data_IF_415259874031
#
_entry.id   IF_415259874031
#
_cell.length_a   1.000
_cell.length_b   1.000
_cell.length_c   1.000
_cell.angle_alpha   90.00
_cell.angle_beta   90.00
_cell.angle_gamma   90.00
#
_symmetry.space_group_name_H-M   'P 1'
#
loop_
_entity.id
_entity.type
_entity.pdbx_description
1 polymer ?
#
# COMPACT_ATOMS: atom_id res chain seq x y z
N UNK A 1 -16.48 13.29 10.07
CA UNK A 1 -16.71 11.96 9.50
C UNK A 1 -17.67 11.22 10.62
N UNK A 2 -18.73 11.21 10.24
CA UNK A 2 -19.77 10.44 11.22
C UNK A 2 -18.83 8.71 10.99
N UNK A 3 -18.47 7.89 12.03
CA UNK A 3 -17.94 6.75 11.89
C UNK A 3 -18.41 6.08 10.76
N UNK A 4 -17.69 6.00 9.56
CA UNK A 4 -18.29 5.40 8.38
C UNK A 4 -17.26 4.02 8.72
N UNK A 5 -18.01 2.58 8.56
CA UNK A 5 -17.31 1.74 8.53
C UNK A 5 -16.75 1.50 7.13
N UNK A 6 -15.37 1.26 7.46
CA UNK A 6 -14.66 0.76 5.95
C UNK A 6 -13.62 -0.33 6.54
N UNK A 7 -13.04 -1.27 5.59
CA UNK A 7 -11.99 -2.02 5.61
C UNK A 7 -10.70 -1.75 5.75
N UNK A 8 -10.25 -0.33 4.99
CA UNK A 8 -9.16 0.35 4.76
C UNK A 8 -9.28 1.82 4.89
N UNK A 9 -8.57 2.59 5.42
CA UNK A 9 -8.30 3.92 5.40
C UNK A 9 -6.96 4.12 4.42
N UNK A 10 -6.68 4.57 3.91
CA UNK A 10 -5.38 5.29 3.35
C UNK A 10 -5.51 6.74 2.94
N UNK A 11 -3.95 7.14 3.43
CA UNK A 11 -3.84 8.48 3.33
C UNK A 11 -2.75 8.50 2.14
N UNK A 12 -2.70 9.81 1.72
CA UNK A 12 -1.06 10.39 1.16
C UNK A 12 0.11 9.94 1.64
N UNK A 13 1.21 10.27 1.30
CA UNK A 13 2.26 10.38 2.24
C UNK A 13 3.31 11.35 1.29
N UNK A 14 4.58 12.26 2.72
CA UNK A 14 5.20 13.22 1.80
C UNK A 14 6.40 12.56 2.06
N UNK A 15 7.64 12.24 0.74
CA UNK A 15 8.91 12.54 1.14
C UNK A 15 9.71 13.56 1.78
N UNK A 16 10.39 13.36 2.66
CA UNK A 16 10.93 13.80 3.86
C UNK A 16 12.71 14.12 4.02
N UNK A 17 13.24 14.85 3.28
CA UNK A 17 14.80 14.72 4.17
C UNK A 17 14.97 14.85 5.27
N UNK A 18 15.63 13.96 5.87
CA UNK A 18 16.11 14.21 7.38
C UNK A 18 17.11 15.28 7.93
N UNK A 19 17.01 16.07 7.06
CA UNK A 19 17.88 17.59 7.38
C UNK A 19 16.26 18.38 7.51
N UNK A 20 14.93 18.10 7.08
CA UNK A 20 13.96 18.85 7.17
C UNK A 20 13.01 18.43 7.65
N UNK A 21 13.42 17.52 8.72
CA UNK A 21 12.35 17.07 9.71
C UNK A 21 11.58 17.90 10.45
N UNK A 22 13.10 18.58 11.20
CA UNK A 22 12.22 19.87 12.31
C UNK A 22 11.69 20.91 11.67
N UNK A 23 11.28 20.75 10.11
CA UNK A 23 10.39 22.28 9.47
C UNK A 23 8.91 21.15 9.21
N UNK A 24 8.80 20.21 9.25
CA UNK A 24 7.40 19.52 9.23
C UNK A 24 6.27 20.31 10.27
N UNK A 25 5.76 21.47 10.04
CA UNK A 25 4.85 21.61 10.88
C UNK A 25 3.32 20.64 10.95
N UNK A 26 2.50 20.80 11.80
CA UNK A 26 0.92 20.61 11.71
C UNK A 26 0.36 21.76 10.93
N UNK A 27 0.38 22.01 9.88
CA UNK A 27 -0.87 22.64 9.39
C UNK A 27 -2.34 22.21 9.56
N UNK A 28 -3.11 22.70 10.36
CA UNK A 28 -4.42 22.25 10.33
C UNK A 28 -5.41 22.61 9.01
N UNK A 29 -5.25 21.84 8.09
CA UNK A 29 -5.73 21.76 6.65
C UNK A 29 -7.51 20.89 6.57
N UNK A 30 -8.75 21.52 5.67
CA UNK A 30 -9.19 20.82 5.56
C UNK A 30 -8.67 19.83 4.58
N UNK A 31 -9.62 18.36 5.05
CA UNK A 31 -9.06 16.89 4.03
C UNK A 31 -10.68 16.81 3.92
N UNK A 32 -10.70 16.34 2.33
CA UNK A 32 -11.61 15.78 1.85
C UNK A 32 -11.67 14.29 1.93
N UNK A 33 -12.54 13.63 1.55
CA UNK A 33 -12.62 12.30 1.85
C UNK A 33 -13.60 11.01 0.86
N UNK A 34 -12.96 10.44 0.36
CA UNK A 34 -13.39 9.35 -1.17
C UNK A 34 -13.78 7.99 -0.63
N UNK A 35 -14.25 7.90 -1.12
CA UNK A 35 -14.95 6.14 -0.89
C UNK A 35 -14.59 5.57 -1.93
N UNK A 36 -13.66 4.49 -2.05
CA UNK A 36 -13.56 3.45 -3.09
C UNK A 36 -14.10 1.94 -3.01
N UNK A 37 -14.20 1.83 -4.11
CA UNK A 37 -14.11 0.09 -4.08
C UNK A 37 -12.91 -0.74 -4.32
N UNK A 38 -12.80 -1.57 -3.82
CA UNK A 38 -11.42 -2.55 -3.75
C UNK A 38 -10.61 -2.63 -5.43
N UNK A 39 -11.82 -2.92 -6.02
CA UNK A 39 -11.06 -3.08 -7.56
C UNK A 39 -10.71 -1.49 -8.52
N UNK A 40 -11.29 -0.74 -8.21
CA UNK A 40 -11.20 0.60 -8.49
C UNK A 40 -9.34 0.80 -7.79
N UNK A 41 -9.60 1.00 -6.62
CA UNK A 41 -8.40 1.29 -5.44
C UNK A 41 -7.35 0.79 -6.14
N UNK A 42 -7.39 -0.46 -6.37
CA UNK A 42 -6.28 -1.69 -6.26
C UNK A 42 -5.64 -1.13 -7.68
N UNK A 43 -6.68 -0.81 -9.03
CA UNK A 43 -6.30 -0.57 -10.00
C UNK A 43 -5.11 1.07 -10.02
N UNK A 44 -5.53 1.84 -9.24
CA UNK A 44 -4.87 2.97 -9.10
C UNK A 44 -3.68 2.69 -8.20
N UNK A 45 -3.48 2.10 -7.54
CA UNK A 45 -2.14 1.44 -6.60
C UNK A 45 -1.50 0.90 -7.56
N UNK A 46 -1.66 -0.07 -8.81
CA UNK A 46 -0.60 -0.53 -9.30
C UNK A 46 -0.32 0.11 -11.25
N UNK A 47 -1.09 0.93 -10.87
CA UNK A 47 -0.63 1.84 -12.11
C UNK A 47 -0.38 2.99 -12.01
N UNK A 48 -0.38 3.57 -10.91
CA UNK A 48 -0.08 5.12 -10.35
C UNK A 48 1.22 4.48 -9.59
N UNK A 49 1.39 4.01 -8.47
CA UNK A 49 2.08 3.77 -7.57
C UNK A 49 3.46 5.04 -7.01
N UNK A 50 2.15 5.96 -6.81
CA UNK A 50 2.77 7.40 -6.33
C UNK A 50 2.82 7.58 -4.59
N UNK A 51 2.67 8.99 -4.37
CA UNK A 51 2.41 9.48 -2.90
C UNK A 51 0.97 9.18 -2.36
N UNK A 52 0.14 9.53 -3.72
CA UNK A 52 -1.54 9.03 -3.01
C UNK A 52 -1.61 7.85 -3.38
N UNK A 53 -1.39 6.57 -4.47
CA UNK A 53 -1.80 5.01 -4.37
C UNK A 53 -0.42 4.38 -4.23
N UNK A 54 0.18 3.63 -3.20
CA UNK A 54 1.21 3.01 -3.15
C UNK A 54 0.95 1.67 -2.56
N UNK A 55 1.94 0.64 -2.68
CA UNK A 55 1.81 -0.66 -2.05
C UNK A 55 2.14 -1.04 -0.91
N UNK A 56 2.88 0.40 -0.32
CA UNK A 56 3.58 0.07 1.29
C UNK A 56 2.29 0.42 2.19
N UNK A 57 3.06 -1.02 3.51
CA UNK A 57 2.43 -0.86 4.45
C UNK A 57 2.06 0.36 5.54
N UNK A 58 2.39 1.48 5.09
CA UNK A 58 2.62 2.52 6.22
C UNK A 58 1.51 3.24 5.34
N UNK A 59 1.14 4.48 5.86
CA UNK A 59 0.07 5.48 5.54
C UNK A 59 -1.19 4.78 5.16
N UNK A 60 -1.72 3.44 6.23
CA UNK A 60 -2.92 2.68 5.52
C UNK A 60 -3.08 2.14 6.99
N UNK A 61 -4.58 2.01 7.49
CA UNK A 61 -5.19 1.46 8.22
C UNK A 61 -6.17 0.48 7.98
N UNK A 62 -5.77 -0.92 8.41
CA UNK A 62 -6.80 -1.93 7.82
C UNK A 62 -7.09 -2.89 8.88
N UNK A 63 -8.41 -3.05 8.65
CA UNK A 63 -10.02 -3.90 9.66
C UNK A 63 -9.13 -5.20 10.62
N UNK A 64 -8.71 -5.16 11.29
CA UNK A 64 -7.83 -6.49 12.16
C UNK A 64 -8.35 -7.52 11.07
N UNK A 65 -9.35 -7.77 11.05
CA UNK A 65 -10.69 -9.11 10.75
C UNK A 65 -9.53 -9.81 9.51
N UNK A 66 -9.16 -8.54 8.58
CA UNK A 66 -8.32 -9.27 7.04
C UNK A 66 -6.94 -9.68 7.46
N UNK A 67 -6.57 -9.80 8.62
CA UNK A 67 -5.60 -10.34 9.45
C UNK A 67 -5.46 -11.63 9.91
N UNK A 68 -6.59 -12.16 9.89
CA UNK A 68 -7.29 -13.17 10.31
C UNK A 68 -6.81 -14.45 9.42
N UNK A 69 -7.39 -14.54 8.03
CA UNK A 69 -6.91 -14.95 6.83
C UNK A 69 -5.38 -14.65 6.11
N UNK A 70 -5.17 -13.57 6.24
CA UNK A 70 -4.20 -13.12 5.58
C UNK A 70 -2.85 -12.95 6.21
N UNK A 71 -1.02 -12.91 5.76
CA UNK A 71 -0.09 -12.54 6.70
C UNK A 71 0.35 -11.72 5.07
N UNK A 72 1.19 -10.89 5.69
CA UNK A 72 2.13 -10.48 4.61
C UNK A 72 3.34 -11.34 4.51
N UNK A 73 3.52 -11.73 3.36
CA UNK A 73 4.94 -12.60 3.35
C UNK A 73 6.34 -12.29 4.01
N UNK A 74 6.84 -13.00 4.63
CA UNK A 74 7.99 -12.27 5.04
C UNK A 74 9.45 -13.25 4.93
N UNK A 75 10.51 -12.82 4.94
CA UNK A 75 11.91 -12.65 4.32
C UNK A 75 12.08 -12.44 3.48
N UNK A 76 12.25 -11.52 2.44
CA UNK A 76 12.34 -11.08 1.14
C UNK A 76 12.37 -9.99 0.94
N UNK A 77 12.94 -9.00 0.64
CA UNK A 77 12.69 -7.55 -0.19
C UNK A 77 11.23 -7.08 -0.49
N UNK A 78 10.65 -6.09 -0.38
CA UNK A 78 9.33 -5.79 -1.52
C UNK A 78 8.21 -6.72 -1.20
N UNK A 79 8.34 -7.32 0.03
CA UNK A 79 6.79 -7.65 0.80
C UNK A 79 5.55 -6.94 0.44
N UNK A 80 5.98 -5.56 0.73
CA UNK A 80 4.65 -4.95 0.12
C UNK A 80 4.24 -4.74 -0.91
N UNK A 81 4.97 -5.08 -1.88
CA UNK A 81 4.55 -5.13 -3.41
C UNK A 81 3.55 -6.87 -3.36
N UNK A 82 4.69 -7.86 -3.08
CA UNK A 82 4.31 -8.79 -2.63
C UNK A 82 2.49 -9.46 -2.29
N UNK A 83 2.54 -8.51 -1.01
CA UNK A 83 1.45 -8.35 -0.10
C UNK A 83 -0.04 -7.61 -0.14
N UNK A 84 0.68 -6.41 -0.36
CA UNK A 84 -0.43 -4.98 0.19
C UNK A 84 -1.75 -5.52 -1.35
N UNK A 85 -1.35 -5.71 -2.29
CA UNK A 85 -2.51 -5.89 -3.41
C UNK A 85 -3.25 -7.20 -2.73
N UNK A 86 -3.07 -8.05 -2.44
CA UNK A 86 -3.60 -8.51 -1.65
C UNK A 86 -4.63 -8.89 -1.18
N UNK A 87 -4.20 -7.96 0.35
CA UNK A 87 -4.97 -7.37 1.57
C UNK A 87 -6.23 -6.42 0.82
N UNK A 88 -5.49 -5.31 0.27
CA UNK A 88 -6.53 -4.48 -0.75
C UNK A 88 -7.88 -5.29 -1.45
N UNK A 89 -6.95 -6.33 -2.48
CA UNK A 89 -8.44 -7.00 -3.08
C UNK A 89 -9.48 -8.37 -2.22
N UNK A 90 -9.36 -8.00 -0.67
CA UNK A 90 -10.13 -8.92 0.42
C UNK A 90 -10.84 -7.59 0.84
N UNK A 91 -10.73 -6.51 0.67
CA UNK A 91 -11.59 -5.04 1.38
C UNK A 91 -12.68 -5.08 0.32
N UNK A 92 -13.93 -5.14 0.79
CA UNK A 92 -15.36 -3.78 -0.06
C UNK A 92 -15.55 -2.75 0.39
N UNK A 93 -14.77 -1.73 1.11
CA UNK A 93 -14.67 -0.40 1.19
C UNK A 93 -13.70 -0.12 1.51
N UNK A 94 -13.22 1.53 0.81
CA UNK A 94 -11.92 2.13 1.36
C UNK A 94 -12.14 3.22 1.18
N UNK A 95 -11.75 3.71 2.57
CA UNK A 95 -11.69 5.35 2.68
C UNK A 95 -10.42 5.94 2.24
N UNK A 96 -10.43 6.89 1.24
CA UNK A 96 -9.01 7.71 0.73
C UNK A 96 -9.16 9.11 1.41
N UNK A 97 -8.58 9.60 2.26
CA UNK A 97 -8.62 10.69 3.05
C UNK A 97 -7.10 11.67 2.22
N UNK A 98 -7.78 12.80 1.61
CA UNK A 98 -7.17 13.92 0.52
C UNK A 98 -5.84 14.70 2.09
N UNK A 99 -5.33 13.85 2.92
CA UNK A 99 -4.27 14.64 3.95
C UNK A 99 -2.99 13.86 4.31
N UNK A 100 -2.25 14.27 4.45
CA UNK A 100 -0.67 14.18 4.12
C UNK A 100 -0.26 14.26 5.74
N UNK A 101 -0.58 13.30 6.66
CA UNK A 101 -0.40 12.74 8.11
C UNK A 101 0.91 11.98 8.04
N UNK A 102 1.12 11.27 7.09
CA UNK A 102 2.33 10.52 7.08
C UNK A 102 3.63 11.28 6.08
N UNK A 103 4.79 11.23 6.89
CA UNK A 103 6.16 11.78 6.80
C UNK A 103 6.84 10.47 6.33
N UNK A 104 7.55 10.36 5.20
CA UNK A 104 8.09 9.17 5.09
C UNK A 104 9.80 9.97 4.73
N UNK A 105 10.94 9.46 5.33
CA UNK A 105 12.03 9.76 5.59
C UNK A 105 12.70 8.65 4.72
N UNK A 106 13.02 9.73 3.41
CA UNK A 106 13.84 8.75 2.24
C UNK A 106 15.51 8.61 2.19
N UNK A 107 15.89 9.35 3.13
CA UNK A 107 18.08 9.89 2.90
C UNK A 107 18.17 9.21 4.22
N UNK A 108 17.61 8.71 5.03
CA UNK A 108 18.08 8.11 6.34
C UNK A 108 19.35 6.97 6.25
N UNK A 109 20.42 7.19 6.79
CA UNK A 109 22.03 7.24 6.72
C UNK A 109 21.39 5.05 6.61
N UNK A 110 21.88 4.51 6.05
CA UNK A 110 22.06 2.86 5.87
C UNK A 110 20.53 2.36 5.58
N UNK A 111 19.76 2.95 4.96
CA UNK A 111 18.65 3.07 4.42
C UNK A 111 18.85 1.93 3.38
N UNK A 112 17.63 0.96 3.80
CA UNK A 112 17.55 -0.23 2.53
C UNK A 112 17.41 0.40 1.12
N UNK A 113 16.25 1.24 1.29
CA UNK A 113 15.63 1.76 -0.24
C UNK A 113 17.14 2.43 -1.12
N UNK A 114 17.82 2.98 -0.63
CA UNK A 114 19.15 3.42 -1.45
C UNK A 114 20.22 1.87 -1.41
N UNK A 115 20.31 0.98 -0.97
CA UNK A 115 20.91 0.15 -1.36
C UNK A 115 20.99 -0.80 -2.87
N UNK A 116 21.57 -1.21 -3.64
CA UNK A 116 21.50 -2.21 -4.88
C UNK A 116 21.67 -3.42 -4.72
N UNK A 117 21.48 -4.84 -4.10
CA UNK A 117 22.21 -5.88 -4.08
C UNK A 117 21.18 -6.77 -5.01
N UNK A 118 22.24 -7.75 -5.01
CA UNK A 118 21.73 -8.82 -5.68
C UNK A 118 20.38 -9.86 -5.31
N UNK A 119 20.49 -9.97 -4.24
CA UNK A 119 19.18 -10.32 -3.38
C UNK A 119 17.98 -9.56 -3.54
N UNK A 120 17.87 -8.24 -3.80
CA UNK A 120 17.07 -7.70 -3.84
C UNK A 120 16.44 -7.88 -5.40
N UNK A 121 17.46 -8.02 -6.78
CA UNK A 121 17.37 -7.87 -7.63
C UNK A 121 16.66 -9.00 -8.01
N UNK A 122 16.46 -10.48 -6.85
CA UNK A 122 16.18 -11.45 -7.24
C UNK A 122 14.26 -11.49 -6.98
N UNK A 123 14.30 -10.90 -5.30
CA UNK A 123 13.20 -10.51 -4.83
C UNK A 123 12.36 -9.67 -5.41
N UNK A 124 12.52 -8.54 -5.61
CA UNK A 124 11.49 -8.11 -7.27
C UNK A 124 10.90 -8.62 -7.91
N UNK A 125 11.93 -9.82 -8.82
CA UNK A 125 11.29 -11.21 -9.43
C UNK A 125 10.12 -11.98 -8.70
N UNK A 126 10.54 -12.22 -7.63
CA UNK A 126 9.76 -12.92 -6.92
C UNK A 126 8.47 -12.38 -6.46
N UNK A 127 8.40 -10.81 -6.02
CA UNK A 127 7.42 -10.11 -5.60
C UNK A 127 6.56 -9.66 -6.81
N UNK A 128 6.88 -10.09 -8.07
CA UNK A 128 6.06 -9.72 -9.37
C UNK A 128 5.66 -10.98 -9.66
N UNK A 129 6.50 -12.25 -9.76
CA UNK A 129 5.72 -13.27 -9.78
C UNK A 129 4.41 -13.86 -8.95
N UNK A 130 4.94 -13.67 -7.80
CA UNK A 130 3.52 -13.89 -7.08
C UNK A 130 1.97 -12.97 -7.31
N UNK A 131 2.36 -11.61 -7.43
CA UNK A 131 1.45 -10.99 -7.76
C UNK A 131 0.80 -11.19 -9.45
N UNK A 132 1.39 -11.70 -9.89
CA UNK A 132 1.05 -12.28 -11.26
C UNK A 132 0.03 -13.43 -11.08
N UNK A 133 0.73 -14.21 -9.85
CA UNK A 133 0.09 -15.75 -9.71
C UNK A 133 -1.03 -15.46 -9.24
N UNK A 134 -1.01 -14.56 -8.14
CA UNK A 134 -2.34 -14.05 -7.33
C UNK A 134 -3.62 -13.57 -8.79
N UNK A 135 -3.17 -12.68 -9.26
CA UNK A 135 -4.69 -12.45 -10.54
C UNK A 135 -4.87 -13.04 -11.67
N UNK A 136 -3.94 -14.64 -11.86
CA UNK A 136 -3.95 -15.18 -13.16
C UNK A 136 -4.67 -16.17 -12.57
N UNK A 137 -4.57 -16.75 -10.99
CA UNK A 137 -5.10 -17.79 -10.75
C UNK A 137 -7.04 -17.43 -10.37
N UNK A 138 -7.20 -16.11 -10.35
CA UNK A 138 -8.51 -15.56 -9.50
C UNK A 138 -9.05 -15.49 -11.37
N UNK A 139 -8.58 -14.99 -12.25
CA UNK A 139 -8.83 -14.95 -13.61
C UNK A 139 -9.12 -16.08 -14.25
N UNK A 140 -8.81 -17.21 -14.05
CA UNK A 140 -8.81 -18.78 -14.17
C UNK A 140 -10.56 -19.07 -13.40
N UNK A 141 -10.33 -18.94 -12.07
CA UNK A 141 -12.06 -19.50 -10.92
C UNK A 141 -12.48 -18.80 -12.01
N UNK A 142 -12.78 -17.54 -12.29
CA UNK A 142 -13.79 -16.85 -12.86
C UNK A 142 -14.29 -17.77 -14.11
N UNK A 143 -13.60 -18.22 -14.99
CA UNK A 143 -13.69 -18.93 -16.40
C UNK A 143 -14.34 -20.63 -15.66
N UNK A 144 -14.01 -21.09 -14.60
CA UNK A 144 -14.82 -22.64 -14.42
C UNK A 144 -15.73 -22.30 -13.65
N UNK A 145 -16.75 -20.97 -13.27
CA UNK A 145 -17.88 -20.94 -12.48
C UNK A 145 -19.17 -20.65 -13.43
N UNK A 146 -18.74 -20.38 -14.98
CA UNK A 146 -19.70 -20.72 -15.98
C UNK A 146 -19.68 -21.35 -16.65
#
# INVERSE_FOLDING_TARGET
MKHQDVDLVNLPYQDVSVDKISSIGKEQRSYQSFEFSSEVFLKKVLQQNNREFNVSLFSKLFKQTLFKKFRIPEGHYYEDLAGVPELIRMTDKIAWIDDVEYAYIYNRPRSTVNSLNQDKAVDIIWALNRLANFFMIQSLRIHFLF
#
